data_IF_312927627015
#
_entry.id   IF_312927627015
#
_cell.length_a   1.000
_cell.length_b   1.000
_cell.length_c   1.000
_cell.angle_alpha   90.00
_cell.angle_beta   90.00
_cell.angle_gamma   90.00
#
_symmetry.space_group_name_H-M   'P 1'
#
loop_
_entity.id
_entity.type
_entity.pdbx_description
1 polymer ?
#
# COMPACT_ATOMS: atom_id res chain seq x y z
N UNK A 1 -97.12 30.04 -5.18
CA UNK A 1 -95.59 30.98 -5.68
C UNK A 1 -94.60 31.42 -4.24
N UNK A 2 -95.26 32.74 -3.43
CA UNK A 2 -94.90 32.91 -2.76
C UNK A 2 -94.03 31.61 -1.23
N UNK A 3 -95.28 31.08 -0.60
CA UNK A 3 -95.05 29.67 -0.07
C UNK A 3 -94.16 28.74 -0.90
N UNK A 4 -94.41 28.11 -1.57
CA UNK A 4 -93.56 27.56 -2.19
C UNK A 4 -92.10 27.83 -2.48
N UNK A 5 -91.48 28.94 -2.73
CA UNK A 5 -89.88 29.47 -2.67
C UNK A 5 -89.70 29.43 -1.36
N UNK A 6 -90.51 29.55 -0.38
CA UNK A 6 -90.17 29.46 1.57
C UNK A 6 -89.41 28.21 1.78
N UNK A 7 -90.47 26.97 1.29
CA UNK A 7 -89.97 25.39 1.38
C UNK A 7 -89.39 25.73 0.35
N UNK A 8 -88.63 25.47 -0.47
CA UNK A 8 -87.58 25.26 -1.26
C UNK A 8 -86.23 26.25 -0.84
N UNK A 9 -86.56 27.02 -0.56
CA UNK A 9 -84.70 27.79 0.61
C UNK A 9 -84.92 26.99 1.70
N UNK A 10 -85.95 27.02 2.57
CA UNK A 10 -85.46 25.75 3.52
C UNK A 10 -84.81 24.39 3.73
N UNK A 11 -85.30 23.75 2.94
CA UNK A 11 -84.67 22.82 1.96
C UNK A 11 -83.22 22.91 1.58
N UNK A 12 -82.81 24.26 0.91
CA UNK A 12 -81.63 24.75 0.68
C UNK A 12 -80.68 24.49 2.12
N UNK A 13 -81.23 25.09 2.96
CA UNK A 13 -80.42 25.70 4.31
C UNK A 13 -80.34 24.28 5.14
N UNK A 14 -81.38 23.49 4.95
CA UNK A 14 -81.08 22.05 6.12
C UNK A 14 -80.16 21.40 5.09
N UNK A 15 -80.19 21.63 3.72
CA UNK A 15 -79.00 20.40 2.87
C UNK A 15 -77.60 21.39 3.26
N UNK A 16 -77.38 22.71 3.51
CA UNK A 16 -76.12 22.91 3.82
C UNK A 16 -75.77 22.95 4.82
N UNK A 17 -76.59 22.86 5.81
CA UNK A 17 -76.43 22.70 7.40
C UNK A 17 -75.38 21.18 7.58
N UNK A 18 -76.63 20.44 6.84
CA UNK A 18 -76.00 18.86 7.00
C UNK A 18 -74.63 18.66 5.72
N UNK A 19 -74.57 19.51 5.22
CA UNK A 19 -73.25 19.25 4.17
C UNK A 19 -72.15 20.27 5.33
N UNK A 20 -72.47 20.97 5.98
CA UNK A 20 -71.50 22.02 6.99
C UNK A 20 -71.14 20.87 8.46
N UNK A 21 -71.95 20.11 8.76
CA UNK A 21 -72.17 19.42 9.51
C UNK A 21 -70.97 18.12 9.41
N UNK A 22 -70.72 17.26 8.00
CA UNK A 22 -70.42 16.24 7.50
C UNK A 22 -69.11 17.01 7.19
N UNK A 23 -68.88 18.35 7.08
CA UNK A 23 -67.30 18.69 7.31
C UNK A 23 -66.78 18.98 7.72
N UNK A 24 -67.48 19.42 9.08
CA UNK A 24 -67.05 19.66 10.63
C UNK A 24 -66.48 18.03 11.06
N UNK A 25 -66.80 17.29 10.59
CA UNK A 25 -66.85 15.92 11.24
C UNK A 25 -65.49 15.15 10.47
N UNK A 26 -65.43 15.80 9.06
CA UNK A 26 -64.25 15.10 8.30
C UNK A 26 -63.21 15.64 8.83
N UNK A 27 -63.29 17.05 9.15
CA UNK A 27 -61.92 17.97 9.42
C UNK A 27 -61.66 17.47 11.01
N UNK A 28 -62.42 17.51 11.99
CA UNK A 28 -62.25 16.25 13.68
C UNK A 28 -61.14 15.44 13.14
N UNK A 29 -62.08 14.26 12.32
CA UNK A 29 -61.16 13.31 11.79
C UNK A 29 -59.83 13.05 11.37
N UNK A 30 -59.69 14.14 10.40
CA UNK A 30 -58.38 14.16 9.87
C UNK A 30 -57.27 14.65 10.99
N UNK A 31 -58.11 15.55 12.26
CA UNK A 31 -57.35 16.45 13.00
C UNK A 31 -56.47 15.34 13.62
N UNK A 32 -57.43 14.39 13.89
CA UNK A 32 -57.25 13.32 15.09
C UNK A 32 -56.06 12.38 14.27
N UNK A 33 -56.07 12.24 13.37
CA UNK A 33 -55.05 11.10 12.29
C UNK A 33 -53.90 11.72 12.28
N UNK A 34 -53.96 13.18 11.95
CA UNK A 34 -52.47 13.96 11.69
C UNK A 34 -51.90 13.71 13.06
N UNK A 35 -52.65 14.32 14.49
CA UNK A 35 -51.88 14.44 15.41
C UNK A 35 -51.33 12.51 16.00
N UNK A 36 -52.12 11.64 15.66
CA UNK A 36 -51.61 10.43 15.59
C UNK A 36 -49.99 10.09 14.73
N UNK A 37 -50.30 10.70 13.99
CA UNK A 37 -49.67 10.66 12.87
C UNK A 37 -47.93 11.64 13.57
N UNK A 38 -48.00 12.64 13.82
CA UNK A 38 -47.61 13.48 14.41
C UNK A 38 -46.83 12.63 16.08
N UNK A 39 -47.30 12.35 16.46
CA UNK A 39 -46.76 11.66 18.05
C UNK A 39 -46.08 10.13 17.39
N UNK A 40 -46.39 9.39 16.25
CA UNK A 40 -45.62 7.89 15.86
C UNK A 40 -44.22 8.63 15.44
N UNK A 41 -44.45 9.95 14.79
CA UNK A 41 -43.44 10.57 14.56
C UNK A 41 -42.24 10.98 15.21
N UNK A 42 -43.01 11.51 16.40
CA UNK A 42 -41.98 12.67 17.56
C UNK A 42 -41.33 11.17 18.74
N UNK A 43 -41.98 10.07 18.89
CA UNK A 43 -41.25 8.97 19.25
C UNK A 43 -40.37 8.06 18.25
N UNK A 44 -40.46 8.23 16.83
CA UNK A 44 -39.38 7.83 15.88
C UNK A 44 -37.88 8.58 16.18
N UNK A 45 -38.35 10.00 16.11
CA UNK A 45 -37.14 10.99 16.23
C UNK A 45 -36.53 10.51 17.33
N UNK A 46 -36.85 10.33 18.74
CA UNK A 46 -36.33 10.51 19.99
C UNK A 46 -35.34 9.07 20.04
N UNK A 47 -36.32 7.87 19.47
CA UNK A 47 -35.24 6.59 19.32
C UNK A 47 -34.15 6.39 18.26
N UNK A 48 -34.73 7.14 17.12
CA UNK A 48 -32.74 7.72 16.36
C UNK A 48 -32.02 8.58 17.03
N UNK A 49 -32.49 9.97 18.08
CA UNK A 49 -31.74 10.12 18.95
C UNK A 49 -30.97 9.69 19.50
N UNK A 50 -31.72 8.98 20.36
CA UNK A 50 -30.74 7.83 21.43
C UNK A 50 -29.95 6.72 20.65
N UNK A 51 -30.37 6.19 19.67
CA UNK A 51 -29.24 5.14 19.12
C UNK A 51 -28.24 6.14 18.50
N UNK A 52 -28.37 7.63 18.23
CA UNK A 52 -27.04 8.08 17.50
C UNK A 52 -26.58 8.59 18.75
N UNK A 53 -26.94 9.31 20.13
CA UNK A 53 -25.77 9.25 21.50
C UNK A 53 -25.19 7.73 21.34
N UNK A 54 -25.95 6.83 21.71
CA UNK A 54 -25.51 5.34 21.70
C UNK A 54 -24.11 4.97 20.92
N UNK A 55 -24.29 4.91 19.03
CA UNK A 55 -23.15 5.84 18.82
C UNK A 55 -21.67 6.36 18.45
N UNK A 56 -22.31 7.33 18.81
CA UNK A 56 -21.59 8.71 19.55
C UNK A 56 -20.49 8.22 20.81
N UNK A 57 -21.17 7.80 21.53
CA UNK A 57 -20.34 7.08 23.11
C UNK A 57 -19.39 6.15 22.38
N UNK A 58 -20.14 5.06 21.80
CA UNK A 58 -19.20 3.79 20.97
C UNK A 58 -17.68 4.26 20.46
N UNK A 59 -17.96 5.44 19.52
CA UNK A 59 -17.22 5.90 18.60
C UNK A 59 -16.30 6.31 19.74
N UNK A 60 -16.49 7.42 20.36
CA UNK A 60 -15.37 8.05 21.30
C UNK A 60 -14.78 6.91 22.59
N UNK A 61 -15.27 5.67 22.79
CA UNK A 61 -14.40 4.87 23.43
C UNK A 61 -13.25 4.08 22.62
N UNK A 62 -14.07 3.79 21.62
CA UNK A 62 -12.60 3.37 20.63
C UNK A 62 -11.49 4.09 20.08
N UNK A 63 -12.33 5.54 20.11
CA UNK A 63 -11.05 6.49 20.19
C UNK A 63 -10.13 6.61 21.06
N UNK A 64 -10.46 6.98 22.52
CA UNK A 64 -9.54 6.86 23.54
C UNK A 64 -8.53 5.55 23.11
N UNK A 65 -9.74 4.64 23.31
CA UNK A 65 -8.51 3.27 23.57
C UNK A 65 -6.93 3.33 22.19
N UNK A 66 -8.12 3.95 20.89
CA UNK A 66 -6.53 3.66 20.05
C UNK A 66 -5.99 5.12 20.26
N UNK A 67 -6.48 5.69 21.02
CA UNK A 67 -5.16 7.34 21.31
C UNK A 67 -4.45 6.66 22.77
N UNK A 68 -4.86 5.64 23.29
CA UNK A 68 -4.16 4.96 24.46
C UNK A 68 -3.29 4.10 23.63
N UNK A 69 -3.39 3.61 23.19
CA UNK A 69 -2.51 2.72 22.25
C UNK A 69 -1.17 3.35 21.22
N UNK A 70 -1.79 4.34 20.44
CA UNK A 70 -0.98 5.75 20.29
C UNK A 70 0.21 5.68 21.16
N UNK A 71 0.16 6.55 22.12
CA UNK A 71 0.45 6.83 23.37
C UNK A 71 1.63 5.93 23.65
N UNK A 72 1.04 4.15 23.97
CA UNK A 72 2.10 3.81 24.18
C UNK A 72 3.12 3.34 23.15
N UNK A 73 2.74 3.29 21.82
CA UNK A 73 3.56 3.18 20.90
C UNK A 73 4.98 4.56 20.49
N UNK A 74 4.29 5.16 21.07
CA UNK A 74 4.86 6.79 20.92
C UNK A 74 6.28 6.54 22.14
N UNK A 75 6.18 6.58 23.14
CA UNK A 75 7.04 6.02 24.36
C UNK A 75 7.49 5.03 23.95
N UNK A 76 7.14 3.36 23.29
CA UNK A 76 8.09 2.39 23.15
C UNK A 76 9.33 3.50 21.88
N UNK A 77 8.76 4.05 20.70
CA UNK A 77 9.59 4.50 19.70
C UNK A 77 10.71 5.70 20.35
N UNK A 78 10.22 5.80 21.09
CA UNK A 78 11.20 7.06 22.35
C UNK A 78 12.32 6.50 22.40
N UNK A 79 11.78 5.08 23.28
CA UNK A 79 12.89 4.67 24.29
C UNK A 79 13.58 3.92 22.87
N UNK A 80 13.47 3.34 22.44
CA UNK A 80 14.46 2.62 21.51
C UNK A 80 15.23 3.41 20.78
N UNK A 81 14.42 4.89 20.22
CA UNK A 81 15.48 5.83 19.51
C UNK A 81 16.90 6.40 20.50
N UNK A 82 16.81 6.53 21.71
CA UNK A 82 17.52 6.77 22.88
C UNK A 82 18.39 5.98 23.10
N UNK A 83 17.98 4.71 23.26
CA UNK A 83 18.63 3.43 22.81
C UNK A 83 20.12 3.33 21.69
N UNK A 84 19.25 3.73 20.70
CA UNK A 84 20.26 3.89 19.56
C UNK A 84 20.97 4.26 19.32
N UNK A 85 20.55 6.02 19.82
CA UNK A 85 21.44 7.36 19.81
C UNK A 85 22.72 6.80 20.93
N UNK A 86 22.72 6.54 22.13
CA UNK A 86 23.63 5.93 22.82
C UNK A 86 24.84 4.69 22.16
N UNK A 87 23.95 4.01 21.44
CA UNK A 87 24.78 2.95 20.55
C UNK A 87 26.13 3.86 19.63
N UNK A 88 25.01 4.84 19.23
CA UNK A 88 25.85 5.50 17.73
C UNK A 88 27.14 6.19 18.90
N UNK A 89 27.10 6.66 19.65
CA UNK A 89 28.02 7.81 20.48
C UNK A 89 28.62 6.43 21.17
N UNK A 90 28.63 5.53 21.23
CA UNK A 90 29.16 4.71 22.07
C UNK A 90 30.24 3.81 20.46
N UNK A 91 29.55 3.47 19.20
CA UNK A 91 30.42 3.69 18.02
C UNK A 91 31.31 4.77 17.56
N UNK A 92 31.08 5.36 17.69
CA UNK A 92 31.89 6.87 17.47
C UNK A 92 33.12 7.15 18.51
N UNK A 93 33.00 6.93 19.70
CA UNK A 93 34.22 6.63 20.75
C UNK A 93 34.98 5.50 19.86
N UNK A 94 34.17 4.33 19.65
CA UNK A 94 35.18 3.27 18.88
C UNK A 94 36.47 3.69 18.27
N UNK A 95 34.97 4.26 17.00
CA UNK A 95 35.99 4.45 15.70
C UNK A 95 37.12 5.38 15.93
N UNK A 96 36.80 6.12 16.78
CA UNK A 96 38.08 7.47 17.20
C UNK A 96 39.09 7.17 17.42
N UNK A 97 39.16 5.80 18.97
CA UNK A 97 39.98 5.30 19.02
C UNK A 97 40.81 4.44 18.32
N UNK A 98 40.42 3.63 17.57
CA UNK A 98 41.17 2.94 16.57
C UNK A 98 41.32 3.86 15.09
N UNK A 99 41.02 5.19 14.99
CA UNK A 99 41.98 5.96 14.02
C UNK A 99 43.11 6.20 15.06
N UNK A 100 42.72 6.74 15.91
CA UNK A 100 44.07 7.24 16.56
C UNK A 100 45.12 6.25 16.64
N UNK A 101 44.96 5.07 16.78
CA UNK A 101 45.84 3.45 16.90
C UNK A 101 46.44 3.19 15.29
N UNK A 102 45.46 3.34 14.82
CA UNK A 102 45.89 3.58 13.26
C UNK A 102 47.35 4.55 12.96
N UNK A 103 46.79 6.21 13.32
CA UNK A 103 47.48 7.08 13.14
C UNK A 103 48.83 6.84 14.01
N UNK A 104 49.16 6.29 15.10
CA UNK A 104 50.13 6.13 15.94
C UNK A 104 50.78 4.96 15.08
N UNK A 105 50.60 3.89 14.50
CA UNK A 105 50.68 2.69 13.71
C UNK A 105 51.51 3.42 11.81
N UNK A 106 51.11 4.07 11.48
CA UNK A 106 51.08 5.20 10.08
C UNK A 106 52.37 5.64 10.50
N UNK A 107 53.05 6.45 12.15
CA UNK A 107 54.25 6.67 11.96
C UNK A 107 55.55 5.67 11.89
N UNK A 108 55.24 4.32 12.70
CA UNK A 108 56.48 3.24 12.18
C UNK A 108 56.32 3.33 10.83
N UNK A 109 55.64 2.86 9.87
CA UNK A 109 55.42 2.72 8.37
C UNK A 109 55.75 3.74 7.55
N UNK A 110 56.17 4.96 7.87
CA UNK A 110 56.62 5.60 7.18
C UNK A 110 57.98 5.94 7.18
N UNK A 111 58.67 4.88 7.75
CA UNK A 111 60.37 4.96 7.49
C UNK A 111 60.68 3.63 6.12
N UNK A 112 59.71 3.33 5.91
CA UNK A 112 60.15 2.27 5.39
C UNK A 112 59.38 1.82 3.89
N UNK A 113 59.13 3.21 3.13
CA UNK A 113 58.53 2.77 1.61
C UNK A 113 59.07 4.04 0.65
N UNK A 114 59.80 3.15 0.58
CA UNK A 114 60.27 4.06 -1.41
C UNK A 114 60.23 3.42 -2.18
N UNK A 115 59.70 3.97 -3.21
CA UNK A 115 59.73 3.47 -4.37
C UNK A 115 58.75 2.28 -4.78
N UNK A 116 57.30 2.49 -4.72
CA UNK A 116 56.64 2.18 -6.17
C UNK A 116 55.94 2.96 -7.16
N UNK A 117 56.79 3.08 -8.52
CA UNK A 117 56.02 3.89 -9.40
C UNK A 117 54.32 3.67 -9.43
N UNK A 118 53.61 4.98 -9.67
CA UNK A 118 52.13 4.76 -9.90
C UNK A 118 51.92 4.73 -11.93
N UNK A 119 51.35 3.69 -12.28
CA UNK A 119 50.29 3.46 -13.28
C UNK A 119 48.72 3.22 -13.01
N UNK A 120 47.84 3.90 -13.23
CA UNK A 120 46.51 3.84 -13.40
C UNK A 120 46.27 2.45 -13.46
N UNK A 121 46.62 1.53 -12.28
CA UNK A 121 46.29 -0.11 -12.30
C UNK A 121 44.44 -0.06 -11.68
N UNK A 122 43.81 0.93 -11.41
CA UNK A 122 43.12 0.94 -9.57
C UNK A 122 41.61 0.81 -10.33
N UNK A 123 42.03 -0.25 -11.73
CA UNK A 123 40.22 -0.84 -12.33
C UNK A 123 40.37 -2.22 -12.55
N UNK A 124 41.98 -2.83 -12.43
CA UNK A 124 42.65 -4.66 -12.84
C UNK A 124 42.09 -4.52 -11.20
N UNK A 125 42.61 -4.29 -9.93
CA UNK A 125 42.63 -5.00 -9.10
C UNK A 125 41.63 -4.47 -8.31
N UNK A 126 40.07 -4.09 -8.48
CA UNK A 126 38.78 -4.50 -7.73
C UNK A 126 38.39 -5.52 -6.96
N UNK A 127 38.81 -5.96 -5.47
CA UNK A 127 37.96 -6.78 -4.87
C UNK A 127 36.42 -6.77 -4.86
N UNK A 128 35.46 -7.66 -5.42
CA UNK A 128 34.23 -7.62 -5.62
C UNK A 128 34.19 -7.87 -4.85
N UNK A 129 32.52 -6.53 -4.70
CA UNK A 129 31.69 -6.05 -3.97
C UNK A 129 31.34 -7.86 -3.22
N UNK A 130 31.39 -7.84 -2.37
CA UNK A 130 30.19 -8.98 -1.18
C UNK A 130 28.94 -8.81 -1.53
N UNK A 131 28.54 -10.71 -1.53
CA UNK A 131 27.44 -10.94 -2.14
C UNK A 131 26.75 -11.98 -0.66
N UNK A 132 25.83 -10.99 -0.32
CA UNK A 132 24.50 -11.73 1.00
C UNK A 132 23.75 -12.36 0.65
N UNK A 133 23.44 -12.78 -0.87
CA UNK A 133 22.39 -13.60 -0.94
C UNK A 133 21.00 -13.07 -1.16
N UNK A 134 21.08 -11.55 -1.43
CA UNK A 134 19.42 -10.92 -1.57
C UNK A 134 20.24 -10.56 -2.99
N UNK A 135 19.05 -10.65 -4.17
CA UNK A 135 18.90 -10.57 -5.36
C UNK A 135 18.87 -8.83 -5.69
N UNK A 136 17.97 -8.23 -4.40
CA UNK A 136 18.23 -6.40 -4.48
C UNK A 136 19.48 -6.05 -4.35
N UNK A 137 20.61 -6.46 -4.04
CA UNK A 137 21.52 -5.69 -3.37
C UNK A 137 23.10 -6.56 -4.38
N UNK A 138 22.59 -7.02 -5.43
CA UNK A 138 23.54 -7.79 -6.36
C UNK A 138 23.35 -8.93 -6.92
N UNK A 139 23.20 -9.25 -8.38
CA UNK A 139 22.85 -10.29 -9.29
C UNK A 139 23.31 -11.32 -9.01
N UNK A 140 23.40 -12.38 -8.72
CA UNK A 140 23.93 -13.86 -8.67
C UNK A 140 25.26 -13.92 -10.21
N UNK A 141 24.63 -13.83 -11.10
CA UNK A 141 25.43 -13.68 -12.22
C UNK A 141 26.44 -13.03 -12.30
N UNK A 142 26.08 -11.52 -12.20
CA UNK A 142 26.92 -10.14 -11.58
C UNK A 142 28.32 -10.40 -10.85
N UNK A 143 28.10 -10.89 -9.45
CA UNK A 143 29.30 -11.64 -8.49
C UNK A 143 29.45 -12.45 -9.36
N UNK A 144 29.29 -13.49 -9.64
CA UNK A 144 30.13 -14.72 -10.11
C UNK A 144 31.07 -14.12 -11.32
N UNK A 145 30.90 -13.41 -12.57
CA UNK A 145 31.67 -12.64 -13.23
C UNK A 145 32.81 -11.94 -12.92
N UNK A 146 32.13 -10.92 -11.77
CA UNK A 146 33.34 -10.22 -10.88
C UNK A 146 34.22 -10.82 -10.49
N UNK A 147 33.76 -12.08 -9.78
CA UNK A 147 34.63 -12.79 -9.48
C UNK A 147 35.36 -13.66 -9.73
N UNK A 148 35.10 -14.18 -11.70
CA UNK A 148 35.76 -14.76 -12.11
C UNK A 148 37.16 -13.78 -13.05
N UNK A 149 36.41 -12.70 -12.72
CA UNK A 149 37.87 -12.13 -13.67
C UNK A 149 38.33 -11.29 -12.43
N UNK A 150 38.41 -11.03 -11.18
CA UNK A 150 38.78 -10.93 -10.32
C UNK A 150 40.22 -12.22 -9.98
N UNK A 151 39.58 -13.48 -10.19
CA UNK A 151 40.39 -14.69 -9.90
C UNK A 151 41.48 -15.33 -11.10
N UNK A 152 40.75 -14.53 -12.19
CA UNK A 152 42.06 -14.45 -13.24
C UNK A 152 43.04 -14.17 -13.41
N UNK A 153 43.49 -13.14 -12.58
CA UNK A 153 44.13 -12.41 -11.92
C UNK A 153 45.33 -12.80 -11.25
N UNK A 154 44.96 -14.55 -10.67
CA UNK A 154 45.90 -14.51 -9.63
C UNK A 154 45.94 -16.31 -10.10
N UNK A 155 47.66 -16.79 -10.51
CA UNK A 155 47.69 -18.43 -10.40
C UNK A 155 47.73 -19.09 -9.29
N UNK A 156 46.53 -19.18 -8.69
CA UNK A 156 45.95 -19.72 -7.69
C UNK A 156 45.59 -21.18 -7.77
N UNK A 157 45.68 -22.88 -6.95
CA UNK A 157 45.25 -23.30 -6.73
C UNK A 157 43.42 -23.40 -6.74
N UNK A 158 42.89 -24.37 -7.34
CA UNK A 158 41.04 -24.52 -7.25
C UNK A 158 40.76 -24.41 -5.92
N UNK A 159 41.98 -24.83 -5.04
CA UNK A 159 40.92 -24.46 -3.21
C UNK A 159 41.26 -23.40 -2.60
N UNK A 160 42.00 -22.62 -3.54
CA UNK A 160 42.59 -21.49 -3.09
C UNK A 160 41.42 -20.45 -3.74
N UNK A 161 41.04 -21.04 -4.95
CA UNK A 161 40.05 -19.92 -5.33
C UNK A 161 38.33 -20.36 -4.63
N UNK A 162 38.39 -21.41 -4.21
CA UNK A 162 36.90 -21.37 -3.65
C UNK A 162 37.14 -20.76 -2.27
N UNK A 163 38.58 -20.95 -1.45
CA UNK A 163 38.93 -19.98 -0.43
C UNK A 163 38.07 -18.44 -0.44
N UNK A 164 38.91 -17.83 -1.37
CA UNK A 164 38.79 -16.17 -1.31
C UNK A 164 37.56 -16.23 -1.80
N UNK A 165 36.86 -17.14 -2.49
CA UNK A 165 35.49 -16.42 -3.25
C UNK A 165 34.30 -16.85 -1.96
N UNK A 166 34.70 -17.84 -1.21
CA UNK A 166 33.90 -17.58 0.37
C UNK A 166 34.16 -16.72 1.16
N UNK A 167 35.40 -16.16 1.12
CA UNK A 167 34.97 -14.62 1.92
C UNK A 167 34.60 -13.46 1.24
N UNK A 168 34.24 -13.66 -0.15
CA UNK A 168 33.50 -12.76 -0.49
C UNK A 168 32.15 -12.84 -0.43
N UNK A 169 31.54 -13.76 0.51
CA UNK A 169 30.27 -14.31 0.62
C UNK A 169 30.27 -13.64 2.16
N UNK A 170 28.93 -12.47 2.22
CA UNK A 170 28.14 -12.22 3.74
C UNK A 170 26.64 -12.90 4.25
N UNK A 171 26.69 -12.72 5.28
CA UNK A 171 24.98 -12.96 5.79
C UNK A 171 24.67 -14.18 5.33
N UNK A 172 23.98 -14.34 4.83
CA UNK A 172 23.12 -16.10 4.55
C UNK A 172 23.59 -16.50 3.19
N UNK A 173 24.52 -16.15 2.38
CA UNK A 173 25.47 -16.48 1.58
C UNK A 173 26.73 -17.37 2.09
N UNK A 174 27.21 -16.58 2.94
CA UNK A 174 28.29 -17.30 4.10
C UNK A 174 27.62 -18.10 4.72
N UNK A 175 26.56 -18.37 5.55
CA UNK A 175 26.24 -19.04 6.29
C UNK A 175 26.13 -20.78 5.40
N UNK A 176 25.06 -20.36 4.57
CA UNK A 176 25.05 -21.55 3.41
C UNK A 176 26.68 -22.23 3.04
N UNK A 177 27.12 -21.16 2.57
CA UNK A 177 28.65 -21.55 1.77
C UNK A 177 29.35 -22.39 2.81
N UNK A 178 28.98 -21.96 4.21
CA UNK A 178 30.09 -22.60 5.12
C UNK A 178 29.73 -24.10 5.29
N UNK A 179 28.33 -24.32 5.43
CA UNK A 179 27.67 -25.77 5.08
C UNK A 179 28.32 -26.59 4.24
N UNK A 180 28.38 -26.30 2.98
CA UNK A 180 28.56 -26.73 1.98
C UNK A 180 29.72 -26.90 1.68
N UNK A 181 30.92 -26.26 1.98
CA UNK A 181 32.35 -26.00 1.55
C UNK A 181 33.12 -26.90 1.86
N UNK A 182 33.06 -28.21 2.79
CA UNK A 182 33.47 -29.80 2.09
C UNK A 182 33.05 -30.29 0.63
N UNK A 183 32.09 -29.79 0.36
CA UNK A 183 31.69 -30.47 -1.10
C UNK A 183 32.22 -29.97 -2.19
N UNK A 184 33.12 -29.18 -2.48
CA UNK A 184 33.55 -27.78 -3.73
C UNK A 184 35.09 -28.21 -3.49
N UNK A 185 35.47 -28.97 -4.41
CA UNK A 185 37.05 -28.95 -4.64
C UNK A 185 37.70 -28.27 -5.96
N UNK A 186 36.69 -27.47 -6.66
CA UNK A 186 36.96 -26.43 -7.69
C UNK A 186 36.15 -25.41 -7.60
N UNK A 187 36.45 -24.31 -8.15
CA UNK A 187 35.59 -23.10 -8.72
C UNK A 187 34.19 -23.50 -9.25
N UNK A 188 33.92 -24.41 -10.50
CA UNK A 188 33.20 -24.98 -11.11
C UNK A 188 31.96 -25.54 -10.15
N UNK A 189 32.61 -26.56 -9.66
CA UNK A 189 31.04 -26.90 -8.62
C UNK A 189 30.33 -25.76 -7.74
N UNK A 190 31.13 -25.07 -7.33
CA UNK A 190 30.88 -23.97 -6.66
C UNK A 190 29.67 -23.09 -7.19
N UNK A 191 30.05 -22.92 -8.25
CA UNK A 191 28.82 -22.12 -9.30
C UNK A 191 28.35 -22.55 -9.63
N UNK A 192 28.39 -23.83 -9.76
CA UNK A 192 26.73 -24.97 -10.21
C UNK A 192 25.95 -24.80 -9.11
N UNK A 193 26.56 -25.16 -7.84
CA UNK A 193 25.91 -25.02 -6.66
C UNK A 193 25.65 -23.76 -6.09
N UNK A 194 26.00 -22.71 -6.56
CA UNK A 194 25.44 -21.53 -6.06
C UNK A 194 24.31 -21.19 -7.00
N UNK A 195 24.67 -20.93 -8.14
CA UNK A 195 23.89 -21.01 -9.51
C UNK A 195 22.05 -21.76 -9.17
N UNK A 196 22.50 -22.59 -8.69
CA UNK A 196 21.15 -23.33 -8.32
C UNK A 196 20.43 -23.40 -7.04
N UNK A 197 21.54 -22.47 -6.14
CA UNK A 197 20.80 -21.54 -4.84
C UNK A 197 20.33 -20.54 -5.15
N UNK A 198 21.34 -19.80 -5.51
CA UNK A 198 20.62 -18.30 -5.28
C UNK A 198 20.21 -18.06 -7.29
N UNK A 199 20.25 -18.33 -8.29
CA UNK A 199 19.52 -18.28 -9.52
C UNK A 199 18.98 -19.15 -10.32
N UNK A 200 18.40 -20.26 -9.52
CA UNK A 200 17.32 -21.29 -9.98
C UNK A 200 16.75 -21.49 -11.22
N UNK A 201 15.69 -22.35 -11.94
CA UNK A 201 15.26 -22.15 -12.85
C UNK A 201 13.58 -21.44 -12.10
N UNK A 202 13.59 -21.97 -10.76
CA UNK A 202 12.09 -21.36 -10.20
C UNK A 202 12.04 -20.00 -9.54
N UNK A 203 13.56 -19.37 -9.33
CA UNK A 203 14.12 -18.26 -9.47
C UNK A 203 13.45 -17.24 -10.48
N UNK A 204 13.88 -17.81 -11.41
CA UNK A 204 13.85 -17.23 -12.93
C UNK A 204 12.56 -17.22 -13.02
N UNK A 205 11.70 -17.53 -13.38
CA UNK A 205 10.16 -17.94 -13.33
C UNK A 205 9.32 -17.34 -12.62
N UNK A 206 9.77 -17.10 -11.06
CA UNK A 206 9.30 -16.18 -10.53
C UNK A 206 9.29 -14.51 -11.04
N UNK A 207 10.30 -14.55 -11.75
CA UNK A 207 10.62 -13.01 -12.40
C UNK A 207 10.00 -12.80 -13.55
N UNK A 208 10.17 -14.04 -14.36
CA UNK A 208 8.77 -13.95 -15.53
C UNK A 208 7.40 -14.07 -15.35
N UNK A 209 7.22 -14.67 -14.24
CA UNK A 209 5.47 -14.09 -13.98
C UNK A 209 5.34 -13.08 -13.43
N UNK A 210 6.24 -12.28 -12.66
CA UNK A 210 6.10 -10.55 -12.35
C UNK A 210 6.12 -9.91 -13.26
N UNK A 211 6.61 -10.36 -14.32
CA UNK A 211 7.46 -9.33 -16.01
C UNK A 211 5.55 -9.55 -16.45
N UNK A 212 5.12 -10.72 -16.57
CA UNK A 212 3.63 -10.76 -17.51
C UNK A 212 2.49 -10.47 -16.56
N UNK A 213 2.80 -10.06 -15.15
CA UNK A 213 1.96 -9.41 -14.63
C UNK A 213 1.54 -7.86 -15.40
N UNK A 214 0.24 -7.90 -15.82
CA UNK A 214 -0.46 -6.17 -16.35
C UNK A 214 -0.33 -5.46 -14.71
N UNK A 215 -0.70 -4.08 -15.17
CA UNK A 215 -0.80 -2.71 -14.49
C UNK A 215 0.14 -2.75 -12.49
N UNK A 216 1.81 -3.15 -13.44
CA UNK A 216 2.71 -3.42 -12.44
C UNK A 216 3.38 -1.70 -12.31
N UNK A 217 3.20 -0.70 -13.09
CA UNK A 217 3.69 0.55 -12.87
C UNK A 217 3.42 1.23 -11.83
N UNK A 218 4.01 1.95 -10.92
CA UNK A 218 3.40 2.66 -9.67
C UNK A 218 4.89 3.97 -9.56
N UNK A 219 3.94 4.81 -10.05
CA UNK A 219 4.42 6.42 -10.34
C UNK A 219 4.87 6.51 -8.49
N UNK A 220 5.12 5.89 -7.51
CA UNK A 220 6.01 6.27 -6.39
C UNK A 220 7.59 5.68 -6.19
N UNK A 221 7.54 4.71 -7.27
CA UNK A 221 8.96 4.07 -7.25
C UNK A 221 9.40 5.06 -8.63
N UNK A 222 9.28 5.42 -9.44
CA UNK A 222 10.51 6.05 -10.08
C UNK A 222 9.06 7.08 -11.28
N UNK A 223 9.77 7.31 -12.58
CA UNK A 223 9.19 7.78 -13.91
C UNK A 223 9.18 6.50 -14.69
N UNK A 224 8.14 6.80 -15.58
CA UNK A 224 8.16 5.52 -17.13
C UNK A 224 9.43 4.79 -17.35
N UNK A 225 10.14 5.84 -17.73
CA UNK A 225 11.92 5.26 -18.16
C UNK A 225 12.19 4.15 -16.61
N UNK A 226 12.29 4.84 -15.82
CA UNK A 226 12.99 4.21 -14.77
C UNK A 226 12.29 2.41 -14.58
N UNK A 227 11.23 2.85 -14.70
CA UNK A 227 10.59 1.57 -14.34
C UNK A 227 10.82 -0.05 -15.83
N UNK A 228 11.30 0.53 -16.40
CA UNK A 228 11.75 -0.23 -17.86
C UNK A 228 13.22 -0.73 -17.71
N UNK A 229 13.37 0.47 -17.49
CA UNK A 229 15.35 -0.06 -17.07
C UNK A 229 15.13 -0.82 -16.20
N UNK A 230 14.64 -1.24 -14.78
CA UNK A 230 14.76 -1.74 -13.53
C UNK A 230 13.88 -3.23 -14.53
N UNK A 231 13.18 -3.25 -15.09
CA UNK A 231 12.98 -4.65 -15.69
C UNK A 231 13.60 -5.12 -17.26
N UNK A 232 14.58 -3.95 -17.68
CA UNK A 232 15.61 -4.88 -18.59
C UNK A 232 16.38 -5.13 -17.32
N UNK A 233 16.88 -4.73 -16.71
CA UNK A 233 17.67 -5.58 -15.37
C UNK A 233 17.68 -6.24 -14.80
N UNK A 234 16.34 -6.49 -14.04
CA UNK A 234 15.88 -7.78 -13.92
C UNK A 234 15.84 -9.08 -14.32
N UNK A 235 15.54 -8.75 -15.76
CA UNK A 235 15.27 -9.62 -16.74
C UNK A 235 16.66 -10.03 -17.84
N UNK A 236 17.02 -9.53 -18.03
CA UNK A 236 18.92 -9.59 -18.59
C UNK A 236 19.57 -11.04 -18.51
N UNK A 237 19.66 -11.74 -17.26
CA UNK A 237 19.84 -12.85 -17.08
C UNK A 237 19.28 -13.99 -17.27
N UNK A 238 17.52 -13.60 -18.04
CA UNK A 238 16.93 -15.42 -17.75
C UNK A 238 17.05 -16.00 -18.84
N UNK A 239 17.08 -17.23 -18.49
CA UNK A 239 17.26 -17.95 -19.58
C UNK A 239 15.86 -19.05 -19.86
N UNK A 240 16.09 -19.39 -21.10
CA UNK A 240 16.48 -18.78 -21.94
C UNK A 240 16.06 -17.12 -22.67
N UNK A 241 17.28 -16.25 -22.98
CA UNK A 241 17.07 -15.29 -23.21
C UNK A 241 15.91 -14.82 -23.62
N UNK A 242 14.89 -13.68 -23.30
CA UNK A 242 14.14 -13.19 -23.70
C UNK A 242 14.23 -12.40 -24.98
N UNK A 243 13.28 -12.63 -26.26
CA UNK A 243 13.30 -11.56 -27.55
C UNK A 243 12.77 -10.40 -26.75
N UNK A 244 13.97 -9.29 -27.29
CA UNK A 244 13.23 -7.64 -26.96
C UNK A 244 11.96 -7.85 -27.12
N UNK A 245 11.40 -8.03 -28.58
CA UNK A 245 9.70 -7.93 -28.66
C UNK A 245 8.72 -8.47 -28.18
N UNK A 246 9.44 -9.71 -26.86
CA UNK A 246 8.34 -10.28 -26.04
C UNK A 246 8.78 -9.07 -24.70
N UNK A 247 9.60 -8.96 -24.27
CA UNK A 247 10.00 -8.36 -23.31
C UNK A 247 8.81 -6.72 -23.65
N UNK A 248 9.24 -6.20 -24.27
CA UNK A 248 8.36 -4.70 -25.06
C UNK A 248 7.28 -4.72 -25.01
N UNK A 249 6.41 -6.11 -25.48
CA UNK A 249 5.06 -6.36 -25.11
C UNK A 249 4.58 -6.80 -24.04
N UNK A 250 5.79 -7.23 -23.16
CA UNK A 250 5.23 -7.27 -21.57
C UNK A 250 5.17 -5.93 -20.73
N UNK A 251 6.08 -5.52 -21.17
CA UNK A 251 6.31 -3.92 -20.48
C UNK A 251 5.45 -3.16 -20.69
N UNK A 252 5.24 -3.23 -22.02
CA UNK A 252 3.67 -2.19 -22.25
C UNK A 252 2.63 -2.15 -22.14
N UNK A 253 2.21 -3.72 -20.87
CA UNK A 253 0.89 -3.93 -20.36
C UNK A 253 0.89 -3.10 -18.81
N UNK A 254 2.33 -3.03 -18.38
CA UNK A 254 2.48 -2.67 -16.70
C UNK A 254 2.14 -1.03 -16.37
N UNK A 255 1.89 -0.40 -17.81
CA UNK A 255 1.19 1.17 -17.72
C UNK A 255 0.04 1.37 -17.43
N UNK A 256 -0.34 2.33 -17.03
CA UNK A 256 -2.19 2.41 -17.10
C UNK A 256 -2.40 2.25 -18.36
N UNK A 257 -3.99 2.38 -18.49
CA UNK A 257 -4.62 1.92 -20.34
C UNK A 257 -4.86 2.67 -20.63
N UNK A 258 -4.63 4.14 -20.62
CA UNK A 258 -4.13 5.40 -21.33
C UNK A 258 -2.80 5.20 -22.19
N UNK A 259 -2.04 4.98 -21.39
CA UNK A 259 -0.48 4.71 -21.63
C UNK A 259 -0.18 3.54 -22.26
N UNK A 260 -0.83 2.67 -22.14
CA UNK A 260 -0.98 1.29 -22.96
C UNK A 260 -1.08 1.47 -23.93
N UNK A 261 -2.61 1.69 -24.55
CA UNK A 261 -3.35 1.82 -25.55
C UNK A 261 -2.32 2.80 -26.44
N UNK A 262 -1.60 3.74 -26.05
CA UNK A 262 -0.84 4.57 -27.05
C UNK A 262 0.26 3.78 -27.45
N UNK A 263 0.75 3.02 -26.52
CA UNK A 263 2.15 2.01 -26.93
C UNK A 263 1.84 1.31 -28.00
N UNK A 264 0.53 0.36 -27.67
CA UNK A 264 -0.12 -1.02 -28.40
C UNK A 264 0.05 -0.06 -29.90
N UNK A 265 -0.71 1.37 -30.04
CA UNK A 265 -0.84 1.94 -31.46
C UNK A 265 0.50 2.14 -31.92
N UNK A 266 1.37 2.41 -31.37
CA UNK A 266 2.96 2.88 -31.95
C UNK A 266 3.71 1.51 -32.36
N UNK A 267 3.05 0.20 -31.86
CA UNK A 267 3.79 -0.74 -32.20
C UNK A 267 5.55 -1.21 -32.18
N UNK A 268 5.39 -0.36 -31.00
CA UNK A 268 6.86 -0.31 -30.58
C UNK A 268 7.43 -2.23 -30.21
N UNK A 269 8.55 -2.00 -30.88
CA UNK A 269 9.39 -3.65 -30.80
C UNK A 269 10.64 -3.68 -30.36
N UNK A 270 11.33 -2.45 -29.95
CA UNK A 270 13.03 -2.40 -29.31
C UNK A 270 12.50 -1.81 -28.06
N UNK A 271 13.50 -1.77 -26.67
CA UNK A 271 13.28 -0.83 -25.58
C UNK A 271 13.61 0.35 -25.98
N UNK A 272 14.51 0.52 -26.62
CA UNK A 272 14.84 1.83 -27.18
C UNK A 272 13.88 2.79 -27.84
N UNK A 273 12.78 2.23 -28.03
CA UNK A 273 11.97 3.31 -29.13
C UNK A 273 10.49 3.25 -27.87
N UNK A 274 10.26 2.22 -27.56
CA UNK A 274 9.56 2.02 -26.31
C UNK A 274 9.76 2.92 -25.41
N UNK A 275 11.30 3.40 -24.67
CA UNK A 275 11.98 4.79 -23.48
C UNK A 275 11.80 5.94 -24.65
N UNK A 276 11.81 6.00 -25.62
CA UNK A 276 12.05 7.75 -26.51
C UNK A 276 9.87 8.04 -26.41
N UNK A 277 9.16 6.77 -27.01
CA UNK A 277 7.50 6.86 -26.60
C UNK A 277 7.22 7.24 -25.47
N UNK A 278 7.64 6.56 -24.38
CA UNK A 278 7.37 6.79 -22.56
C UNK A 278 7.40 8.44 -22.62
N UNK A 279 8.81 8.72 -22.84
CA UNK A 279 9.44 10.02 -22.44
C UNK A 279 8.51 11.28 -23.23
N UNK A 280 8.36 11.04 -24.44
CA UNK A 280 7.86 11.43 -24.81
C UNK A 280 5.66 12.09 -24.37
N UNK A 281 5.21 10.98 -23.76
CA UNK A 281 4.04 11.08 -23.00
C UNK A 281 3.87 11.49 -21.79
N UNK A 282 5.44 11.43 -21.11
CA UNK A 282 5.60 11.79 -20.27
C UNK A 282 5.79 13.53 -19.88
N UNK A 283 6.51 13.87 -20.96
CA UNK A 283 6.97 15.37 -21.43
C UNK A 283 5.26 16.15 -21.80
N UNK A 284 4.20 15.19 -22.46
CA UNK A 284 2.79 15.92 -22.95
C UNK A 284 2.14 15.79 -21.68
N UNK A 285 2.36 15.29 -20.36
CA UNK A 285 1.71 15.10 -19.54
C UNK A 285 2.03 15.82 -18.04
N UNK A 286 1.46 16.99 -17.78
CA UNK A 286 2.47 18.18 -16.41
C UNK A 286 1.72 17.49 -15.64
N UNK A 287 0.50 16.95 -15.32
CA UNK A 287 -0.07 16.41 -14.14
C UNK A 287 0.99 14.77 -13.87
N UNK A 288 1.66 14.20 -14.61
CA UNK A 288 2.60 13.18 -13.79
C UNK A 288 3.94 13.76 -13.23
N UNK A 289 4.50 14.83 -13.69
CA UNK A 289 5.64 15.64 -12.78
C UNK A 289 5.24 16.09 -11.46
N UNK A 290 3.38 16.07 -11.24
CA UNK A 290 3.51 16.91 -9.56
C UNK A 290 3.49 15.78 -8.70
N UNK A 291 3.18 14.38 -8.81
CA UNK A 291 3.49 13.26 -7.96
C UNK A 291 5.20 13.14 -8.02
N UNK A 292 5.81 13.10 -8.81
CA UNK A 292 7.29 13.05 -8.24
C UNK A 292 8.12 13.76 -7.45
N UNK A 293 7.53 14.95 -7.46
CA UNK A 293 8.30 16.43 -6.47
C UNK A 293 7.59 16.65 -5.14
N UNK A 294 5.94 15.89 -4.88
CA UNK A 294 5.39 15.93 -3.65
C UNK A 294 5.64 15.69 -2.25
N UNK A 295 7.02 15.17 -1.97
CA UNK A 295 7.02 14.30 -0.82
C UNK A 295 8.26 15.44 -0.09
N UNK A 296 8.41 16.70 -0.49
CA UNK A 296 9.42 17.43 0.33
C UNK A 296 9.09 18.67 1.17
N UNK A 297 7.91 19.20 0.69
CA UNK A 297 7.47 21.02 1.10
C UNK A 297 6.23 20.98 0.91
N UNK A 298 5.28 19.93 2.01
CA UNK A 298 4.02 20.37 2.64
C UNK A 298 3.74 19.93 3.54
N UNK A 299 4.87 20.17 4.61
CA UNK A 299 4.48 21.04 5.95
C UNK A 299 4.80 22.29 6.70
N UNK A 300 3.63 22.99 6.74
CA UNK A 300 3.46 23.97 7.17
C UNK A 300 2.61 25.39 6.35
N UNK A 301 1.44 25.41 5.63
CA UNK A 301 0.84 26.20 5.56
C UNK A 301 -0.83 26.60 5.66
N UNK A 302 -1.26 25.06 5.92
CA UNK A 302 -3.03 25.10 6.31
C UNK A 302 -3.24 25.07 7.86
N UNK A 303 -2.63 25.68 8.74
CA UNK A 303 -3.00 26.17 9.97
C UNK A 303 -3.17 27.21 10.80
N UNK A 304 -3.55 28.36 9.96
CA UNK A 304 -3.99 29.77 10.78
C UNK A 304 -4.89 30.32 9.12
N UNK A 305 -6.07 30.06 9.76
CA UNK A 305 -7.97 31.09 9.28
C UNK A 305 -8.99 30.44 9.64
N UNK A 306 -8.99 29.67 10.82
CA UNK A 306 -10.18 29.20 10.59
C UNK A 306 -11.10 29.26 12.33
N UNK A 307 -10.40 30.96 13.07
CA UNK A 307 -10.89 31.30 14.13
C UNK A 307 -11.44 32.67 14.39
N UNK A 308 -11.88 33.04 13.09
CA UNK A 308 -12.44 34.50 12.93
C UNK A 308 -13.60 34.44 12.18
N UNK A 309 -14.50 34.09 12.36
CA UNK A 309 -15.84 34.52 11.59
C UNK A 309 -17.20 33.34 12.31
N UNK A 310 -16.89 33.67 13.84
CA UNK A 310 -18.43 33.26 14.55
C UNK A 310 -19.24 34.33 15.25
N UNK A 311 -18.96 35.46 14.97
CA UNK A 311 -19.55 36.66 15.45
C UNK A 311 -19.86 38.05 14.37
N UNK A 312 -21.12 37.83 13.79
CA UNK A 312 -22.06 38.43 13.37
C UNK A 312 -23.12 37.89 11.85
N UNK A 313 -24.16 37.23 12.43
CA UNK A 313 -25.48 37.75 11.46
C UNK A 313 -26.80 37.20 12.72
N UNK A 314 -27.16 37.78 13.20
CA UNK A 314 -29.05 38.13 13.74
C UNK A 314 -29.34 38.90 12.68
N UNK A 315 -30.46 38.33 11.82
CA UNK A 315 -31.65 39.40 11.35
C UNK A 315 -32.45 38.48 10.96
N UNK A 316 -33.71 38.62 11.21
CA UNK A 316 -34.89 38.40 10.78
C UNK A 316 -34.89 37.89 9.14
N UNK A 317 -35.94 36.62 8.80
CA UNK A 317 -36.76 36.49 7.79
C UNK A 317 -37.82 35.79 8.52
N UNK A 318 -38.79 35.78 8.87
CA UNK A 318 -40.09 35.57 8.89
C UNK A 318 -40.68 35.77 7.13
N UNK A 319 -41.00 34.45 6.63
CA UNK A 319 -42.16 34.41 5.56
C UNK A 319 -43.00 33.33 5.18
N UNK A 320 -43.86 33.42 5.09
CA UNK A 320 -45.38 32.25 4.85
C UNK A 320 -45.18 32.00 3.63
N UNK A 321 -45.42 30.42 3.52
CA UNK A 321 -46.53 29.77 2.91
C UNK A 321 -46.71 29.70 1.05
N UNK A 322 -46.32 28.92 0.92
CA UNK A 322 -47.87 27.87 0.00
C UNK A 322 -46.81 26.88 -1.10
N UNK A 323 -47.05 25.70 -0.95
CA UNK A 323 -47.91 24.99 -1.43
C UNK A 323 -47.17 23.98 -2.68
N UNK A 324 -47.70 22.31 -2.87
CA UNK A 324 -47.82 21.69 -3.77
C UNK A 324 -45.87 20.70 -4.25
N UNK A 325 -46.74 19.42 -3.78
CA UNK A 325 -46.66 18.29 -4.48
C UNK A 325 -46.10 18.16 -5.92
N UNK A 326 -45.53 17.43 -6.43
CA UNK A 326 -45.88 16.03 -6.62
C UNK A 326 -44.74 14.81 -7.39
N UNK A 327 -44.67 13.76 -6.90
CA UNK A 327 -44.70 12.41 -8.19
C UNK A 327 -43.26 11.87 -8.28
N UNK A 328 -43.22 10.77 -6.74
CA UNK A 328 -42.53 9.98 -7.00
C UNK A 328 -41.49 9.07 -8.05
N UNK A 329 -40.46 7.99 -7.81
CA UNK A 329 -39.21 7.22 -7.98
C UNK A 329 -39.07 6.06 -8.72
N UNK A 330 -38.51 6.10 -9.42
CA UNK A 330 -38.09 4.49 -10.22
C UNK A 330 -36.31 4.09 -10.28
N UNK A 331 -36.17 3.46 -9.52
CA UNK A 331 -35.94 1.84 -9.13
C UNK A 331 -34.95 1.23 -8.56
N UNK A 332 -35.55 -0.15 -8.19
CA UNK A 332 -34.47 -1.20 -7.99
C UNK A 332 -33.43 -1.22 -6.91
N UNK A 333 -34.54 -2.24 -5.82
CA UNK A 333 -33.38 -3.25 -5.19
C UNK A 333 -33.89 -4.27 -5.60
N UNK A 334 -33.06 -5.40 -5.22
CA UNK A 334 -33.55 -6.83 -4.91
C UNK A 334 -32.51 -8.03 -4.68
N UNK A 335 -31.97 -9.06 -4.26
CA UNK A 335 -32.31 -9.28 -3.15
C UNK A 335 -30.96 -9.68 -2.17
N UNK A 336 -31.11 -10.02 -0.93
CA UNK A 336 -30.34 -10.60 0.21
C UNK A 336 -30.69 -12.14 0.15
N UNK A 337 -29.53 -13.05 0.01
CA UNK A 337 -30.17 -14.89 -0.31
C UNK A 337 -29.30 -15.08 1.15
N UNK A 338 -30.17 -15.94 2.08
CA UNK A 338 -30.22 -16.65 2.87
C UNK A 338 -30.53 -17.95 2.63
N UNK A 339 -30.21 -19.41 2.62
CA UNK A 339 -30.22 -20.43 2.86
C UNK A 339 -29.34 -20.82 3.46
N UNK A 340 -29.05 -21.88 4.48
CA UNK A 340 -29.91 -22.99 4.92
C UNK A 340 -29.77 -22.89 6.70
N UNK A 341 -30.98 -23.36 7.39
CA UNK A 341 -31.21 -23.35 8.93
C UNK A 341 -31.29 -25.45 8.17
N UNK A 342 -30.44 -26.16 8.94
CA UNK A 342 -31.58 -27.24 9.34
C UNK A 342 -30.71 -28.26 10.76
N UNK A 343 -31.41 -28.46 11.55
CA UNK A 343 -32.13 -28.93 12.54
C UNK A 343 -30.73 -30.35 12.37
N UNK A 344 -30.42 -29.99 13.99
CA UNK A 344 -30.98 -30.59 14.98
C UNK A 344 -30.67 -31.72 16.50
N UNK A 345 -30.96 -32.20 17.50
CA UNK A 345 -30.26 -32.44 18.70
C UNK A 345 -29.97 -33.45 19.61
N UNK A 346 -29.11 -33.36 20.19
CA UNK A 346 -29.59 -34.02 21.82
C UNK A 346 -28.09 -34.41 22.33
N UNK A 347 -27.51 -33.36 23.34
CA UNK A 347 -27.71 -33.48 24.92
C UNK A 347 -27.42 -34.81 25.61
N UNK A 348 -26.12 -34.77 26.69
CA UNK A 348 -25.59 -35.45 28.18
C UNK A 348 -24.66 -36.34 27.60
N UNK A 349 -23.56 -36.43 28.58
CA UNK A 349 -23.50 -35.78 30.04
C UNK A 349 -22.51 -36.65 30.94
N UNK A 350 -21.43 -35.94 31.19
CA UNK A 350 -20.11 -36.57 32.30
C UNK A 350 -19.72 -37.80 32.31
N UNK A 351 -18.45 -38.04 32.73
CA UNK A 351 -18.01 -38.94 34.04
C UNK A 351 -17.36 -40.00 33.41
N UNK A 352 -15.51 -39.73 33.25
CA UNK A 352 -15.02 -40.60 34.61
C UNK A 352 -14.82 -42.15 34.29
N UNK A 353 -13.96 -42.78 34.55
CA UNK A 353 -12.81 -43.44 34.73
C UNK A 353 -12.14 -44.72 33.68
N UNK A 354 -10.79 -44.81 33.47
CA UNK A 354 -9.83 -45.43 34.67
C UNK A 354 -9.57 -46.80 34.06
N UNK A 355 -8.61 -47.18 33.66
CA UNK A 355 -7.78 -48.54 33.47
C UNK A 355 -8.25 -49.65 33.13
N UNK A 356 -7.44 -50.22 32.18
CA UNK A 356 -6.84 -51.69 32.88
C UNK A 356 -7.02 -52.76 31.51
N UNK A 357 -5.92 -53.15 30.82
CA UNK A 357 -5.86 -54.54 30.37
C UNK A 357 -6.32 -54.68 28.75
N UNK A 358 -5.24 -55.10 27.96
CA UNK A 358 -4.20 -56.08 28.12
C UNK A 358 -3.21 -55.47 27.44
#
# INVERSE_FOLDING_TARGET
MKEEMKTGQEEIIRSQEKNLEQLRNEIKTQKQECEKKFRVHERKIEDLHQQNVGFTQQVDYEFRKMEHKITKHEKITDQKLTELDNKVEKYSEEVETIKEEIRGEARFTKAKIHKIMVRPESELYQRPKKFDGNLRNGHPINFIKAVENYLKNFEITDQERVNIVMELLEGNAKSWSQLRSREWRNINEFKEDFMKQFWSEQNQDKIKLRLATPKLYDSRRGNYVDHVWYWVGETAHIQPPLREEQLVHALTRHFPQEVENILIGSGEKTVQNLVNMLERIQEANPNFRRNVQGTRNSENQDRRDYRQNQERRQVNVVEYGRGRNEQNPSGWRYPNRRYYEERGPQRRRNEDNVQGNE
#
